data_IF_357696315768
#
_entry.id   IF_357696315768
#
_cell.length_a   1.000
_cell.length_b   1.000
_cell.length_c   1.000
_cell.angle_alpha   90.00
_cell.angle_beta   90.00
_cell.angle_gamma   90.00
#
_symmetry.space_group_name_H-M   'P 1'
#
loop_
_entity.id
_entity.type
_entity.pdbx_description
1 polymer ?
#
# COMPACT_ATOMS: atom_id res chain seq x y z
N UNK A 1 -5.64 -134.86 -49.00
CA UNK A 1 -4.55 -134.44 -47.72
C UNK A 1 -4.23 -133.10 -48.61
N UNK A 2 -4.66 -132.35 -49.53
CA UNK A 2 -4.53 -131.41 -50.29
C UNK A 2 -5.35 -129.99 -49.86
N UNK A 3 -6.18 -129.66 -48.74
CA UNK A 3 -7.28 -128.81 -48.36
C UNK A 3 -6.40 -128.16 -47.27
N UNK A 4 -5.70 -128.21 -46.25
CA UNK A 4 -5.54 -128.18 -45.32
C UNK A 4 -3.95 -126.73 -45.51
N UNK A 5 -3.17 -127.45 -46.57
CA UNK A 5 -1.95 -126.50 -46.84
C UNK A 5 -2.87 -125.04 -47.63
N UNK A 6 -3.65 -125.42 -48.00
CA UNK A 6 -4.16 -124.20 -48.82
C UNK A 6 -4.96 -123.01 -47.69
N UNK A 7 -5.67 -123.58 -46.52
CA UNK A 7 -6.25 -122.46 -45.33
C UNK A 7 -4.80 -121.91 -44.72
N UNK A 8 -3.89 -122.61 -44.49
CA UNK A 8 -2.59 -122.19 -43.59
C UNK A 8 -2.08 -120.89 -44.36
N UNK A 9 -1.63 -120.82 -45.50
CA UNK A 9 -1.00 -120.00 -46.38
C UNK A 9 -2.17 -119.10 -46.91
N UNK A 10 -3.58 -119.03 -47.17
CA UNK A 10 -4.71 -117.65 -46.79
C UNK A 10 -4.31 -116.79 -45.45
N UNK A 11 -4.10 -118.31 -44.29
CA UNK A 11 -4.03 -117.47 -42.75
C UNK A 11 -2.96 -116.50 -42.48
N UNK A 12 -1.94 -117.40 -42.64
CA UNK A 12 -0.72 -116.42 -43.33
C UNK A 12 -0.56 -115.20 -44.15
N UNK A 13 -1.33 -115.09 -45.39
CA UNK A 13 -1.22 -113.86 -45.94
C UNK A 13 -2.41 -113.20 -45.62
N UNK A 14 -3.11 -113.46 -44.89
CA UNK A 14 -3.98 -112.36 -44.13
C UNK A 14 -3.66 -111.97 -42.91
N UNK A 15 -3.15 -112.57 -42.15
CA UNK A 15 -2.42 -112.34 -40.71
C UNK A 15 -1.02 -111.39 -41.05
N UNK A 16 -0.37 -111.58 -42.21
CA UNK A 16 0.64 -110.64 -42.76
C UNK A 16 0.23 -109.68 -43.68
N UNK A 17 -1.49 -109.29 -44.20
CA UNK A 17 -1.90 -108.30 -44.76
C UNK A 17 -2.22 -107.31 -43.43
N UNK A 18 -2.86 -108.03 -42.05
CA UNK A 18 -3.51 -107.35 -41.01
C UNK A 18 -2.24 -106.66 -40.44
N UNK A 19 -0.89 -107.50 -40.07
CA UNK A 19 0.35 -107.20 -39.64
C UNK A 19 0.77 -105.62 -40.42
N UNK A 20 0.83 -106.19 -41.79
CA UNK A 20 1.53 -104.99 -42.70
C UNK A 20 0.44 -103.83 -42.23
N UNK A 21 -0.76 -103.71 -42.52
CA UNK A 21 -1.73 -102.66 -42.75
C UNK A 21 -1.63 -102.07 -40.69
N UNK A 22 -1.48 -102.76 -39.78
CA UNK A 22 -0.96 -101.97 -38.53
C UNK A 22 0.50 -101.42 -38.55
N UNK A 23 1.47 -102.02 -39.16
CA UNK A 23 2.64 -101.38 -39.33
C UNK A 23 2.78 -100.02 -40.21
N UNK A 24 1.72 -99.52 -40.84
CA UNK A 24 1.70 -98.21 -41.59
C UNK A 24 0.72 -97.22 -41.17
N UNK A 25 -0.25 -97.23 -39.81
CA UNK A 25 -0.60 -96.41 -39.44
C UNK A 25 0.53 -95.22 -38.75
N UNK A 26 1.24 -94.66 -39.53
CA UNK A 26 2.13 -93.59 -38.58
C UNK A 26 1.53 -92.73 -39.39
N UNK A 27 0.31 -92.41 -38.64
CA UNK A 27 -0.29 -91.30 -37.94
C UNK A 27 0.54 -89.49 -37.71
N UNK A 28 1.28 -89.06 -38.22
CA UNK A 28 2.05 -88.11 -38.52
C UNK A 28 1.78 -87.10 -37.46
N UNK A 29 2.02 -87.06 -36.15
CA UNK A 29 1.34 -86.11 -35.28
C UNK A 29 2.03 -84.63 -35.79
N UNK A 30 0.87 -83.91 -36.56
CA UNK A 30 1.24 -82.36 -36.81
C UNK A 30 1.10 -81.84 -35.59
N UNK A 31 2.42 -81.41 -35.55
CA UNK A 31 2.46 -80.31 -34.08
C UNK A 31 1.41 -79.28 -34.25
N UNK A 32 0.84 -79.11 -33.37
CA UNK A 32 -0.04 -77.91 -32.90
C UNK A 32 0.26 -76.82 -33.46
N UNK A 33 0.26 -76.01 -34.50
CA UNK A 33 0.53 -74.67 -34.40
C UNK A 33 0.41 -73.55 -33.31
N UNK A 34 1.31 -73.03 -32.61
CA UNK A 34 1.51 -71.90 -31.35
C UNK A 34 0.89 -70.66 -32.76
N UNK A 35 -0.71 -70.24 -32.00
CA UNK A 35 -0.12 -68.67 -32.33
C UNK A 35 -0.18 -67.90 -30.80
N UNK A 36 0.62 -66.90 -31.12
CA UNK A 36 1.10 -66.49 -29.86
C UNK A 36 0.06 -64.52 -30.33
N UNK A 37 -1.22 -64.28 -29.57
CA UNK A 37 -2.11 -63.45 -29.51
C UNK A 37 -2.70 -62.53 -27.95
N UNK A 38 -2.80 -61.53 -27.98
CA UNK A 38 -3.18 -60.74 -26.42
C UNK A 38 -3.63 -59.57 -27.07
N UNK A 39 -4.35 -58.87 -26.20
CA UNK A 39 -4.93 -57.65 -26.13
C UNK A 39 -4.38 -56.81 -25.27
N UNK A 40 -4.31 -55.66 -24.90
CA UNK A 40 -4.06 -54.53 -24.01
C UNK A 40 -5.79 -53.95 -23.75
N UNK A 41 -5.35 -53.44 -22.54
CA UNK A 41 -6.62 -52.81 -22.00
C UNK A 41 -5.75 -51.57 -20.79
N UNK A 42 -5.74 -50.26 -22.20
CA UNK A 42 -5.69 -49.33 -20.40
C UNK A 42 -6.29 -48.82 -19.71
N UNK A 43 -6.20 -48.93 -18.03
CA UNK A 43 -7.35 -48.89 -17.41
C UNK A 43 -8.19 -47.47 -17.40
N UNK A 44 -9.82 -47.16 -17.19
CA UNK A 44 -9.98 -46.03 -17.06
C UNK A 44 -9.23 -45.29 -18.91
N UNK A 45 -8.85 -45.49 -20.18
CA UNK A 45 -8.15 -44.64 -21.07
C UNK A 45 -6.85 -44.13 -20.32
N UNK A 46 -6.75 -43.79 -19.25
CA UNK A 46 -6.01 -43.38 -18.36
C UNK A 46 -4.16 -43.39 -18.93
N UNK A 47 -3.85 -42.62 -19.92
CA UNK A 47 -2.69 -42.58 -20.04
C UNK A 47 -1.67 -41.69 -19.64
N UNK A 48 -1.96 -40.79 -18.32
CA UNK A 48 -1.26 -40.21 -17.41
C UNK A 48 -0.15 -41.04 -16.41
N UNK A 49 0.60 -41.09 -16.20
CA UNK A 49 1.67 -41.70 -15.39
C UNK A 49 0.80 -41.16 -13.61
N UNK A 50 0.44 -42.43 -13.40
CA UNK A 50 0.97 -43.73 -13.33
C UNK A 50 -0.12 -44.42 -14.28
N UNK A 51 0.36 -45.23 -15.50
CA UNK A 51 -0.62 -45.94 -16.19
C UNK A 51 -0.69 -47.45 -15.84
N UNK A 52 -2.13 -47.72 -15.22
CA UNK A 52 -2.59 -49.65 -15.51
C UNK A 52 -2.59 -50.00 -16.52
N UNK A 53 -2.45 -50.91 -16.92
CA UNK A 53 -2.39 -52.04 -17.87
C UNK A 53 -3.06 -53.15 -17.42
N UNK A 54 -4.36 -53.93 -18.06
CA UNK A 54 -4.44 -54.91 -18.01
C UNK A 54 -4.58 -55.36 -19.75
N UNK A 55 -4.14 -56.64 -18.71
CA UNK A 55 -3.45 -57.54 -20.24
C UNK A 55 -4.49 -59.12 -19.97
N UNK A 56 -4.72 -59.53 -21.32
CA UNK A 56 -5.39 -60.33 -22.00
C UNK A 56 -4.92 -61.82 -22.83
N UNK A 57 -4.35 -62.95 -22.51
CA UNK A 57 -3.75 -63.61 -23.36
C UNK A 57 -5.34 -64.52 -24.61
N UNK A 58 -5.17 -64.43 -25.29
CA UNK A 58 -5.89 -64.46 -26.78
C UNK A 58 -4.98 -65.77 -27.02
N UNK A 59 -3.76 -66.37 -26.96
CA UNK A 59 -3.00 -67.00 -27.91
C UNK A 59 -3.82 -68.70 -27.47
N UNK A 60 -3.68 -69.58 -29.10
CA UNK A 60 -3.98 -71.10 -28.95
C UNK A 60 -3.32 -71.68 -29.37
N UNK A 61 -3.01 -73.10 -29.54
CA UNK A 61 -1.95 -74.05 -29.25
C UNK A 61 -0.81 -74.30 -28.04
N UNK A 62 -0.90 -73.03 -27.30
CA UNK A 62 0.54 -72.86 -26.56
C UNK A 62 -0.20 -73.52 -25.10
N UNK A 63 0.90 -74.10 -24.56
CA UNK A 63 1.18 -75.14 -23.12
C UNK A 63 1.67 -73.76 -21.93
N UNK A 64 2.75 -73.28 -22.69
CA UNK A 64 3.66 -72.07 -21.59
C UNK A 64 3.60 -70.62 -22.18
N UNK A 65 3.96 -69.86 -21.38
CA UNK A 65 3.80 -68.52 -21.33
C UNK A 65 4.64 -67.70 -20.44
N UNK A 66 5.67 -66.91 -21.17
CA UNK A 66 6.78 -65.82 -20.81
C UNK A 66 6.30 -64.52 -20.85
N UNK A 67 6.38 -63.68 -20.54
CA UNK A 67 5.75 -62.17 -20.58
C UNK A 67 7.19 -61.80 -20.10
N UNK A 68 7.47 -60.02 -21.03
CA UNK A 68 7.97 -59.14 -20.83
C UNK A 68 7.89 -57.85 -20.64
N UNK A 69 7.65 -56.90 -19.95
CA UNK A 69 7.16 -55.70 -19.56
C UNK A 69 8.10 -54.85 -19.04
N UNK A 70 8.57 -54.29 -19.86
CA UNK A 70 9.64 -53.75 -20.68
C UNK A 70 9.37 -52.04 -19.65
N UNK A 71 10.07 -51.68 -18.48
CA UNK A 71 9.90 -50.69 -18.19
C UNK A 71 8.75 -50.61 -17.15
N UNK A 72 7.56 -51.44 -16.70
CA UNK A 72 6.59 -51.52 -15.92
C UNK A 72 7.19 -51.97 -14.81
N UNK A 73 6.50 -52.00 -13.50
CA UNK A 73 6.99 -51.86 -12.06
C UNK A 73 7.26 -53.41 -11.66
N UNK A 74 6.21 -54.52 -12.30
CA UNK A 74 6.86 -55.73 -12.56
C UNK A 74 6.94 -55.93 -14.06
N UNK A 75 8.19 -56.88 -14.23
CA UNK A 75 9.06 -56.93 -15.22
C UNK A 75 8.79 -57.81 -15.78
N UNK A 76 8.64 -59.22 -15.61
CA UNK A 76 7.99 -60.17 -16.36
C UNK A 76 6.38 -61.17 -15.54
N UNK A 77 6.26 -61.88 -16.85
CA UNK A 77 5.23 -63.23 -15.87
C UNK A 77 5.43 -64.60 -16.61
N UNK A 78 4.97 -65.44 -15.68
CA UNK A 78 4.58 -66.69 -16.75
C UNK A 78 2.89 -67.41 -16.42
N UNK A 79 2.38 -66.39 -15.84
CA UNK A 79 0.74 -66.53 -15.87
C UNK A 79 0.37 -66.46 -17.41
N UNK A 80 -0.82 -67.59 -17.16
CA UNK A 80 -1.81 -67.51 -18.46
C UNK A 80 -2.06 -66.02 -19.05
N UNK A 81 -3.09 -66.02 -17.48
CA UNK A 81 -3.01 -64.23 -17.47
C UNK A 81 -2.47 -63.18 -16.71
N UNK A 82 -1.48 -62.45 -17.04
CA UNK A 82 -0.80 -61.55 -16.23
C UNK A 82 -1.81 -60.93 -15.03
N UNK A 83 -1.34 -60.40 -13.43
CA UNK A 83 -1.84 -59.34 -13.09
C UNK A 83 -1.86 -57.92 -14.18
N UNK A 84 -2.59 -56.80 -13.36
CA UNK A 84 -2.46 -55.88 -14.03
C UNK A 84 -1.39 -55.56 -13.81
N UNK A 85 -0.27 -54.29 -14.65
CA UNK A 85 0.70 -53.62 -14.69
C UNK A 85 1.23 -52.18 -14.88
N UNK A 86 1.70 -51.84 -14.05
CA UNK A 86 2.26 -50.25 -13.86
C UNK A 86 3.38 -49.44 -14.14
N UNK A 87 3.29 -48.77 -15.18
CA UNK A 87 4.52 -48.06 -15.74
C UNK A 87 4.36 -46.63 -15.23
N UNK A 88 5.46 -46.10 -14.65
CA UNK A 88 5.51 -44.96 -13.07
C UNK A 88 6.01 -43.79 -14.22
N UNK A 89 6.76 -44.18 -14.77
CA UNK A 89 7.32 -42.96 -15.93
C UNK A 89 7.14 -42.88 -16.93
N UNK A 90 7.16 -42.03 -17.46
CA UNK A 90 7.06 -41.30 -19.42
C UNK A 90 7.41 -42.01 -19.77
N UNK A 91 7.32 -42.15 -20.84
CA UNK A 91 7.99 -43.60 -22.19
C UNK A 91 6.30 -44.00 -23.17
N UNK A 92 7.78 -44.93 -23.84
CA UNK A 92 7.08 -45.68 -24.85
C UNK A 92 7.39 -47.16 -24.45
N UNK A 93 6.90 -48.22 -24.27
CA UNK A 93 7.43 -49.22 -23.73
C UNK A 93 6.43 -50.40 -24.14
N UNK A 94 7.34 -51.84 -24.69
CA UNK A 94 6.95 -52.93 -25.08
C UNK A 94 6.67 -53.70 -23.96
N UNK A 95 5.10 -54.51 -24.12
CA UNK A 95 5.00 -55.88 -23.69
C UNK A 95 4.97 -56.96 -25.11
N UNK A 96 6.02 -57.97 -24.77
CA UNK A 96 5.94 -59.22 -25.28
C UNK A 96 5.58 -60.40 -24.53
N UNK A 97 4.62 -60.89 -25.05
CA UNK A 97 4.62 -62.53 -24.70
C UNK A 97 5.23 -63.20 -26.26
N UNK A 98 6.27 -64.73 -25.55
CA UNK A 98 6.07 -65.65 -26.12
C UNK A 98 5.56 -66.96 -25.89
N UNK A 99 5.12 -67.35 -26.81
CA UNK A 99 4.14 -68.55 -26.32
C UNK A 99 4.55 -69.72 -26.59
N UNK A 100 4.47 -70.49 -26.20
CA UNK A 100 5.01 -72.34 -26.60
C UNK A 100 4.32 -73.42 -26.57
N UNK A 101 4.49 -74.31 -27.21
CA UNK A 101 3.99 -76.02 -26.52
C UNK A 101 5.28 -76.63 -26.76
N UNK A 102 4.61 -77.87 -26.19
CA UNK A 102 5.43 -79.56 -26.02
C UNK A 102 6.16 -79.94 -27.36
N UNK A 103 5.80 -79.60 -27.91
CA UNK A 103 5.99 -79.85 -30.14
C UNK A 103 7.36 -79.14 -30.02
N UNK A 104 7.34 -78.32 -29.70
CA UNK A 104 8.49 -77.21 -29.99
C UNK A 104 7.88 -76.25 -30.80
N UNK A 105 7.04 -76.06 -30.91
CA UNK A 105 6.64 -74.67 -31.60
C UNK A 105 6.41 -73.29 -30.33
N UNK A 106 7.09 -72.32 -30.89
CA UNK A 106 7.18 -70.64 -30.10
C UNK A 106 6.02 -69.89 -31.40
N UNK A 107 5.83 -68.59 -31.21
CA UNK A 107 5.67 -67.57 -31.45
C UNK A 107 5.77 -66.61 -30.31
N UNK A 108 5.85 -65.12 -31.15
CA UNK A 108 6.01 -64.23 -30.01
C UNK A 108 5.10 -62.92 -30.73
N UNK A 109 4.60 -62.39 -29.72
CA UNK A 109 3.80 -61.04 -30.20
C UNK A 109 3.95 -59.71 -29.44
N UNK A 110 4.30 -58.75 -30.42
CA UNK A 110 4.43 -57.72 -29.04
C UNK A 110 3.91 -56.17 -29.78
N UNK A 111 3.18 -55.65 -28.01
CA UNK A 111 2.06 -54.75 -28.25
C UNK A 111 3.00 -53.69 -27.95
N UNK A 112 3.09 -52.24 -28.29
CA UNK A 112 3.59 -51.43 -27.53
C UNK A 112 2.54 -50.45 -26.71
N UNK A 113 2.96 -49.55 -25.57
CA UNK A 113 1.80 -48.92 -24.70
C UNK A 113 2.56 -47.53 -24.46
N UNK A 114 2.46 -46.57 -24.81
CA UNK A 114 2.91 -45.39 -24.17
C UNK A 114 2.39 -44.73 -23.04
N UNK A 115 2.75 -44.25 -21.98
CA UNK A 115 2.62 -43.87 -21.16
C UNK A 115 2.91 -41.79 -20.78
N UNK A 116 1.94 -40.97 -21.19
CA UNK A 116 2.41 -39.42 -21.12
C UNK A 116 2.85 -39.50 -19.48
N UNK A 117 3.38 -37.77 -19.24
CA UNK A 117 4.01 -37.56 -18.23
C UNK A 117 2.41 -37.00 -17.77
N UNK A 118 2.58 -36.88 -16.06
CA UNK A 118 1.98 -36.81 -14.63
C UNK A 118 1.74 -34.99 -15.95
N UNK A 119 0.16 -34.25 -15.77
CA UNK A 119 0.22 -33.02 -15.92
C UNK A 119 0.37 -32.32 -14.65
N UNK A 120 1.17 -31.58 -14.42
CA UNK A 120 1.62 -30.44 -13.24
C UNK A 120 1.08 -29.03 -13.70
N UNK A 121 0.14 -28.19 -13.30
CA UNK A 121 -0.14 -26.72 -13.59
C UNK A 121 0.87 -25.85 -12.39
N UNK A 122 0.80 -24.95 -13.22
CA UNK A 122 1.98 -24.03 -12.45
C UNK A 122 2.41 -22.34 -13.57
N UNK A 123 2.50 -21.31 -13.22
CA UNK A 123 2.83 -20.26 -13.80
C UNK A 123 3.37 -18.81 -12.71
N UNK A 124 4.33 -18.03 -13.27
CA UNK A 124 4.63 -16.94 -12.89
C UNK A 124 3.92 -15.41 -13.84
N UNK A 125 4.79 -14.54 -13.48
CA UNK A 125 4.18 -13.53 -14.17
C UNK A 125 5.41 -12.18 -13.82
N UNK A 126 5.55 -11.26 -15.05
CA UNK A 126 6.46 -10.59 -14.74
C UNK A 126 5.94 -9.12 -14.90
N UNK A 127 6.03 -8.29 -13.88
CA UNK A 127 5.71 -7.07 -13.97
C UNK A 127 6.16 -6.10 -14.81
N UNK A 128 5.49 -5.62 -15.57
CA UNK A 128 6.04 -3.82 -16.07
C UNK A 128 5.92 -2.79 -15.45
N UNK A 129 7.08 -2.16 -14.95
CA UNK A 129 7.18 -1.06 -14.60
C UNK A 129 6.69 -1.14 -13.15
N UNK A 130 6.10 -0.01 -12.08
CA UNK A 130 5.43 -0.42 -10.62
C UNK A 130 4.17 -0.85 -10.94
N UNK A 131 3.48 -1.43 -9.76
CA UNK A 131 2.21 -2.00 -9.28
C UNK A 131 1.46 -0.37 -9.34
N UNK A 132 1.30 0.66 -9.57
CA UNK A 132 0.51 1.41 -10.09
C UNK A 132 -0.41 1.44 -11.16
N UNK A 133 -1.57 1.10 -10.75
CA UNK A 133 -2.61 1.23 -11.79
C UNK A 133 -2.68 2.44 -12.77
N UNK A 134 -2.44 2.02 -14.36
CA UNK A 134 -2.31 0.54 -14.68
C UNK A 134 -1.17 -0.48 -15.13
N UNK A 135 -1.38 -0.97 -14.79
CA UNK A 135 -0.43 -2.05 -14.57
C UNK A 135 -0.42 -3.43 -15.70
N UNK A 136 0.68 -3.24 -16.22
CA UNK A 136 0.42 -4.47 -17.56
C UNK A 136 2.04 -6.33 -16.77
N UNK A 137 1.27 -7.23 -17.05
CA UNK A 137 1.84 -8.35 -16.73
C UNK A 137 2.31 -9.18 -18.05
N UNK A 138 2.78 -9.65 -17.92
CA UNK A 138 3.48 -10.94 -18.91
C UNK A 138 3.98 -12.30 -18.14
N UNK A 139 2.89 -12.99 -18.60
CA UNK A 139 2.24 -14.52 -17.92
C UNK A 139 3.59 -15.13 -18.62
N UNK A 140 3.79 -15.71 -17.75
CA UNK A 140 4.70 -17.31 -17.80
C UNK A 140 4.45 -18.60 -17.35
N UNK A 141 3.99 -19.82 -18.34
CA UNK A 141 3.39 -20.59 -17.56
C UNK A 141 4.66 -21.47 -17.54
N UNK A 142 4.32 -22.37 -16.44
CA UNK A 142 5.74 -23.55 -15.81
C UNK A 142 4.83 -24.86 -15.22
N UNK A 143 4.20 -25.30 -16.91
CA UNK A 143 3.27 -26.13 -16.35
C UNK A 143 4.14 -27.10 -17.51
N UNK A 144 3.83 -28.68 -17.05
CA UNK A 144 4.12 -29.71 -17.45
C UNK A 144 2.88 -30.82 -18.13
N UNK A 145 3.14 -31.41 -19.26
CA UNK A 145 1.95 -31.95 -20.28
C UNK A 145 1.09 -31.15 -20.61
N UNK A 146 0.77 -30.64 -20.71
CA UNK A 146 0.09 -29.43 -21.42
C UNK A 146 -0.08 -29.27 -22.74
N UNK A 147 -1.29 -29.54 -23.32
CA UNK A 147 -1.47 -28.91 -25.24
C UNK A 147 -1.91 -28.06 -24.83
N UNK A 148 -2.68 -27.83 -24.13
CA UNK A 148 -4.24 -26.55 -24.33
C UNK A 148 -4.11 -25.91 -23.37
N UNK A 149 -4.31 -24.52 -22.72
CA UNK A 149 -4.05 -23.37 -22.35
C UNK A 149 -5.42 -22.41 -22.00
N UNK A 150 -6.26 -22.32 -20.71
CA UNK A 150 -7.10 -21.25 -21.04
C UNK A 150 -6.47 -20.30 -19.58
N UNK A 151 -6.43 -19.30 -20.13
CA UNK A 151 -6.31 -17.99 -19.02
C UNK A 151 -7.51 -17.50 -18.33
N UNK A 152 -7.76 -17.22 -17.51
CA UNK A 152 -8.67 -16.59 -16.55
C UNK A 152 -8.15 -15.02 -15.91
N UNK A 153 -8.37 -13.84 -16.17
CA UNK A 153 -8.44 -12.72 -15.61
C UNK A 153 -9.15 -11.91 -14.68
N UNK A 154 -9.27 -12.35 -13.27
CA UNK A 154 -10.18 -11.16 -13.13
C UNK A 154 -9.96 -9.35 -13.17
N UNK A 155 -11.10 -8.78 -13.75
CA UNK A 155 -10.53 -7.47 -13.94
C UNK A 155 -9.62 -6.97 -15.06
N UNK A 156 -8.86 -8.30 -15.91
CA UNK A 156 -7.68 -7.86 -16.68
C UNK A 156 -8.47 -7.82 -17.92
N UNK A 157 -7.73 -7.28 -18.86
CA UNK A 157 -8.05 -6.21 -20.37
C UNK A 157 -6.85 -7.41 -21.01
N UNK A 158 -7.14 -8.84 -21.93
CA UNK A 158 -8.53 -8.94 -22.13
C UNK A 158 -8.54 -9.78 -20.53
N UNK A 159 -9.95 -10.48 -20.74
CA UNK A 159 -10.48 -11.25 -19.41
C UNK A 159 -10.20 -12.77 -19.80
N UNK A 160 -9.87 -13.02 -20.81
CA UNK A 160 -9.13 -14.62 -21.05
C UNK A 160 -7.93 -14.30 -22.34
N UNK A 161 -7.36 -15.27 -22.23
CA UNK A 161 -6.84 -16.44 -23.14
C UNK A 161 -6.02 -17.52 -23.53
N UNK A 162 -6.00 -17.96 -24.66
CA UNK A 162 -5.75 -19.49 -25.14
C UNK A 162 -4.20 -18.98 -25.30
N UNK A 163 -3.48 -18.14 -25.06
CA UNK A 163 -2.19 -18.00 -25.62
C UNK A 163 -1.22 -18.98 -24.55
N UNK A 164 -0.19 -19.56 -24.87
CA UNK A 164 0.22 -20.11 -23.57
C UNK A 164 1.11 -18.98 -22.38
N UNK A 165 1.62 -17.86 -22.91
CA UNK A 165 2.47 -16.45 -22.29
C UNK A 165 1.93 -15.36 -22.97
N UNK A 166 0.27 -15.29 -22.46
CA UNK A 166 -0.02 -13.93 -22.56
C UNK A 166 0.30 -12.35 -21.83
N UNK A 167 0.05 -11.59 -22.36
CA UNK A 167 -0.06 -10.05 -21.47
C UNK A 167 -1.35 -9.47 -20.93
N UNK A 168 -1.23 -9.02 -19.95
CA UNK A 168 -2.85 -8.43 -19.32
C UNK A 168 -2.52 -6.92 -18.75
N UNK A 169 -3.37 -6.85 -19.21
CA UNK A 169 -3.58 -5.29 -17.81
C UNK A 169 -4.56 -4.80 -17.12
N UNK A 170 -4.31 -4.72 -16.15
CA UNK A 170 -4.98 -4.09 -14.60
C UNK A 170 -5.32 -2.61 -14.61
N UNK A 171 -6.55 -2.21 -14.95
CA UNK A 171 -6.80 -0.99 -15.18
C UNK A 171 -7.14 -0.50 -13.18
N UNK A 172 -7.52 -1.44 -12.86
CA UNK A 172 -8.36 -0.96 -11.67
C UNK A 172 -7.21 -0.60 -10.26
N UNK A 173 -7.25 -0.67 -9.01
CA UNK A 173 -6.54 -0.91 -7.93
C UNK A 173 -6.93 -2.23 -7.17
N UNK A 174 -6.39 -3.12 -6.11
CA UNK A 174 -7.19 -3.93 -5.68
C UNK A 174 -6.21 -5.60 -5.97
N UNK A 175 -7.22 -6.60 -5.09
CA UNK A 175 -6.60 -7.71 -5.67
C UNK A 175 -7.34 -8.18 -7.16
N UNK A 176 -6.49 -9.08 -7.79
CA UNK A 176 -7.16 -9.68 -9.03
C UNK A 176 -6.41 -10.94 -9.17
N UNK A 177 -7.57 -11.76 -9.62
CA UNK A 177 -7.10 -13.34 -9.55
C UNK A 177 -6.84 -13.59 -10.79
N UNK A 178 -5.85 -14.62 -11.22
CA UNK A 178 -5.55 -15.34 -12.27
C UNK A 178 -5.76 -16.68 -12.20
N UNK A 179 -5.78 -16.99 -13.00
CA UNK A 179 -6.72 -18.32 -13.06
C UNK A 179 -5.73 -19.17 -14.39
N UNK A 180 -4.92 -20.13 -14.43
CA UNK A 180 -4.36 -21.09 -15.05
C UNK A 180 -5.00 -22.17 -15.46
N UNK A 181 -5.97 -22.39 -16.37
CA UNK A 181 -6.37 -24.29 -17.04
C UNK A 181 -5.56 -24.48 -18.02
N UNK A 182 -5.34 -25.69 -17.54
CA UNK A 182 -4.25 -26.70 -18.77
C UNK A 182 -4.95 -28.09 -19.20
N UNK A 183 -4.82 -28.58 -20.19
CA UNK A 183 -5.64 -29.45 -20.57
C UNK A 183 -4.68 -30.48 -21.76
N UNK A 184 -4.27 -31.65 -21.96
CA UNK A 184 -3.81 -32.56 -22.24
C UNK A 184 -5.08 -33.32 -23.65
N UNK A 185 -5.39 -32.70 -23.66
CA UNK A 185 -6.99 -33.38 -24.34
C UNK A 185 -7.86 -34.75 -23.55
N UNK A 186 -7.39 -35.15 -22.38
CA UNK A 186 -7.89 -36.22 -21.54
C UNK A 186 -8.47 -35.85 -19.97
N UNK A 187 -7.48 -34.97 -19.70
CA UNK A 187 -6.92 -34.28 -18.36
C UNK A 187 -7.48 -32.88 -18.10
N UNK A 188 -7.72 -32.31 -17.06
CA UNK A 188 -7.69 -30.75 -17.24
C UNK A 188 -7.30 -30.36 -15.35
N UNK A 189 -6.47 -29.34 -15.17
CA UNK A 189 -5.78 -29.20 -13.89
C UNK A 189 -5.94 -27.27 -13.99
N UNK A 190 -6.31 -26.49 -12.91
CA UNK A 190 -6.68 -25.56 -12.46
C UNK A 190 -5.46 -24.99 -11.28
N UNK A 191 -5.07 -24.29 -11.66
CA UNK A 191 -4.58 -23.28 -10.51
C UNK A 191 -4.49 -21.69 -10.39
N UNK A 192 -4.57 -21.03 -9.21
CA UNK A 192 -4.64 -19.75 -9.26
C UNK A 192 -3.89 -18.79 -8.34
N UNK A 193 -3.48 -17.82 -8.73
CA UNK A 193 -2.85 -17.09 -7.73
C UNK A 193 -3.39 -15.38 -8.00
N UNK A 194 -3.20 -14.72 -7.10
CA UNK A 194 -3.76 -13.68 -6.64
C UNK A 194 -2.57 -12.31 -7.10
N UNK A 195 -2.69 -11.28 -7.30
CA UNK A 195 -1.96 -10.38 -7.67
C UNK A 195 -2.46 -9.34 -7.34
N UNK A 196 -2.16 -7.82 -6.50
CA UNK A 196 -2.08 -6.83 -5.75
C UNK A 196 -2.11 -5.46 -6.70
N UNK A 197 -3.11 -4.61 -7.17
CA UNK A 197 -2.74 -3.01 -7.82
C UNK A 197 -2.49 -2.19 -7.10
N UNK A 198 -1.81 -1.19 -6.86
CA UNK A 198 -1.95 0.01 -6.21
C UNK A 198 -2.73 0.95 -6.94
N UNK A 199 -3.80 2.13 -6.42
CA UNK A 199 -4.05 2.86 -6.79
C UNK A 199 -3.45 3.91 -7.94
N UNK A 200 -4.23 4.58 -8.71
CA UNK A 200 -3.46 5.43 -9.77
C UNK A 200 -3.16 6.40 -9.35
N UNK A 201 -2.11 7.27 -9.45
CA UNK A 201 -1.55 8.46 -8.62
C UNK A 201 -2.49 9.71 -8.49
N UNK A 202 -2.82 10.34 -6.93
CA UNK A 202 -3.26 11.14 -7.03
C UNK A 202 -2.38 12.53 -6.46
N UNK A 203 -3.08 13.97 -7.27
CA UNK A 203 -2.45 15.06 -6.38
C UNK A 203 -2.95 15.97 -5.69
N UNK A 204 -2.30 15.77 -4.58
CA UNK A 204 -2.76 16.87 -3.30
C UNK A 204 -1.72 17.52 -2.91
N UNK A 205 -2.00 19.19 -2.39
CA UNK A 205 -1.32 19.57 -1.45
C UNK A 205 -2.19 20.58 -0.56
N UNK A 206 -1.42 21.50 0.87
CA UNK A 206 -1.73 22.26 1.40
C UNK A 206 -0.41 23.15 1.86
N UNK A 207 -1.16 23.91 2.73
CA UNK A 207 -0.21 25.05 3.37
C UNK A 207 -0.68 25.08 4.73
N UNK A 208 0.69 25.94 5.46
CA UNK A 208 0.71 26.68 7.13
C UNK A 208 1.33 27.65 6.63
N UNK A 209 1.70 28.31 7.94
CA UNK A 209 1.87 29.62 8.14
C UNK A 209 2.41 29.21 9.95
N UNK A 210 3.38 30.02 10.08
CA UNK A 210 3.72 30.21 11.20
C UNK A 210 2.73 31.45 12.04
N UNK A 211 1.98 31.15 13.41
CA UNK A 211 1.45 32.06 14.15
C UNK A 211 1.52 33.58 14.08
N UNK A 212 3.25 33.35 13.60
CA UNK A 212 3.52 35.12 13.53
C UNK A 212 2.88 36.09 11.99
N UNK A 213 2.57 35.34 11.39
CA UNK A 213 2.26 35.11 9.63
C UNK A 213 0.79 35.19 9.52
N UNK A 214 -0.02 34.63 10.21
CA UNK A 214 -1.38 34.65 10.05
C UNK A 214 -2.42 35.82 9.41
N UNK A 215 -1.83 37.17 9.38
CA UNK A 215 -2.62 37.18 8.64
C UNK A 215 -1.78 37.97 7.13
N UNK A 216 -1.17 36.91 6.50
CA UNK A 216 -0.68 36.40 5.72
C UNK A 216 -0.16 38.08 4.70
N UNK A 217 0.71 38.92 5.32
CA UNK A 217 1.28 39.75 4.56
C UNK A 217 2.44 39.65 4.70
N UNK A 218 3.54 40.78 3.61
CA UNK A 218 5.07 40.37 2.91
C UNK A 218 5.86 40.76 4.08
N UNK A 219 7.25 40.17 4.36
CA UNK A 219 7.41 38.83 4.12
C UNK A 219 6.42 37.95 4.91
N UNK A 220 6.26 36.83 4.02
CA UNK A 220 5.71 35.69 4.13
C UNK A 220 6.08 34.06 4.22
N UNK A 221 6.33 33.46 5.23
CA UNK A 221 6.70 31.79 5.10
C UNK A 221 5.78 31.10 4.65
N UNK A 222 5.59 30.47 3.77
CA UNK A 222 4.70 28.99 3.77
C UNK A 222 5.56 27.98 3.76
N UNK A 223 5.25 27.27 5.00
CA UNK A 223 5.09 25.97 4.38
C UNK A 223 3.90 24.94 3.65
N UNK A 224 5.30 24.47 2.20
CA UNK A 224 4.10 23.58 2.16
C UNK A 224 3.76 22.09 2.32
N UNK A 225 2.68 21.37 2.36
CA UNK A 225 2.61 20.25 2.38
C UNK A 225 2.06 18.90 1.34
N UNK A 226 2.79 18.85 0.43
CA UNK A 226 2.49 17.43 -0.45
C UNK A 226 1.65 16.42 0.42
N UNK A 227 0.32 16.55 -0.41
CA UNK A 227 -0.57 15.19 -0.01
C UNK A 227 -0.85 14.29 -0.98
N UNK A 228 -0.42 14.09 -1.90
CA UNK A 228 0.16 13.35 -3.22
C UNK A 228 0.15 11.63 -2.52
N UNK A 229 -0.12 11.04 -3.09
CA UNK A 229 -0.48 9.85 -3.56
C UNK A 229 0.45 8.67 -4.69
N UNK A 230 1.50 7.75 -4.22
CA UNK A 230 1.93 7.03 -5.29
C UNK A 230 2.92 7.79 -6.30
N UNK A 231 3.40 8.54 -6.44
CA UNK A 231 4.27 9.59 -6.94
C UNK A 231 5.97 9.54 -6.43
N UNK A 232 6.66 9.27 -7.55
CA UNK A 232 8.22 8.80 -7.00
C UNK A 232 9.03 10.56 -6.84
N UNK A 233 8.23 11.22 -7.53
CA UNK A 233 8.85 12.74 -7.29
C UNK A 233 8.19 13.74 -7.56
N UNK A 234 8.66 15.12 -7.47
CA UNK A 234 8.10 16.46 -6.77
C UNK A 234 8.98 17.45 -7.45
N UNK A 235 8.24 18.20 -7.96
CA UNK A 235 8.19 19.30 -8.94
C UNK A 235 7.86 20.59 -8.18
N UNK A 236 7.91 21.89 -7.64
CA UNK A 236 7.44 23.00 -7.30
C UNK A 236 7.75 24.13 -7.94
N UNK A 237 6.83 24.96 -8.71
CA UNK A 237 7.10 26.16 -9.10
C UNK A 237 6.09 26.72 -8.86
N UNK A 238 6.65 28.20 -7.92
CA UNK A 238 6.21 29.42 -7.75
C UNK A 238 6.85 30.65 -8.04
N UNK A 239 6.66 30.85 -9.26
CA UNK A 239 7.39 32.24 -9.52
C UNK A 239 6.84 33.54 -8.56
N UNK A 240 8.08 34.44 -8.50
CA UNK A 240 7.97 35.78 -7.57
C UNK A 240 8.26 35.06 -6.44
N UNK A 241 8.54 34.09 -5.62
CA UNK A 241 9.40 33.26 -4.50
C UNK A 241 10.35 33.06 -4.26
N UNK A 242 10.64 32.42 -3.04
CA UNK A 242 12.23 32.37 -2.83
C UNK A 242 12.14 31.04 -2.05
N UNK A 243 12.42 29.82 -2.70
CA UNK A 243 12.89 29.70 -3.62
C UNK A 243 11.91 29.30 -5.01
N UNK A 244 11.85 29.64 -5.91
CA UNK A 244 11.05 29.56 -7.34
C UNK A 244 10.81 28.20 -7.48
N UNK A 245 11.58 27.47 -7.32
CA UNK A 245 11.71 25.88 -7.88
C UNK A 245 12.19 24.77 -6.45
N UNK A 246 11.53 23.90 -6.66
CA UNK A 246 11.98 23.04 -5.27
C UNK A 246 11.66 21.75 -6.12
N UNK A 247 12.69 20.64 -5.77
CA UNK A 247 12.57 19.41 -5.71
C UNK A 247 12.22 18.46 -4.59
N UNK A 248 11.74 19.25 -2.75
CA UNK A 248 11.62 19.09 -1.59
C UNK A 248 9.83 18.07 -2.00
N UNK A 249 9.65 17.06 -1.29
CA UNK A 249 8.30 16.82 -0.56
C UNK A 249 7.51 17.75 -0.33
N UNK A 250 8.22 18.71 0.73
CA UNK A 250 7.56 19.39 1.38
C UNK A 250 8.48 20.34 1.75
N UNK A 251 8.48 21.80 0.98
CA UNK A 251 9.30 22.82 0.57
C UNK A 251 8.74 24.15 1.32
N UNK A 252 9.55 24.95 2.27
CA UNK A 252 9.33 26.06 2.52
C UNK A 252 9.60 27.18 1.77
N UNK A 253 9.00 27.83 1.03
CA UNK A 253 8.55 28.95 -0.05
C UNK A 253 8.53 30.38 1.30
N UNK A 254 9.30 31.45 0.76
CA UNK A 254 9.15 32.75 0.99
C UNK A 254 8.70 33.60 0.27
N UNK A 255 7.87 34.27 0.66
CA UNK A 255 6.96 35.72 -0.33
C UNK A 255 7.45 36.75 0.39
N UNK A 256 8.53 37.60 -0.89
CA UNK A 256 9.21 38.92 -0.28
C UNK A 256 8.13 39.93 -0.72
N UNK A 257 7.12 40.38 -1.22
CA UNK A 257 6.61 41.09 -1.55
C UNK A 257 4.43 40.51 -1.88
N UNK A 258 4.05 41.63 -1.76
CA UNK A 258 2.16 41.62 -1.87
C UNK A 258 1.89 41.22 -3.06
N UNK A 259 1.17 40.41 -3.21
CA UNK A 259 0.65 39.89 -4.88
C UNK A 259 -0.46 38.48 -4.38
N UNK A 260 -0.64 37.78 -5.96
CA UNK A 260 -1.35 36.82 -5.73
C UNK A 260 -0.48 35.73 -6.66
N UNK A 261 0.17 34.72 -5.78
CA UNK A 261 1.45 33.81 -6.25
C UNK A 261 0.33 32.34 -6.90
N UNK A 262 0.47 32.20 -7.75
CA UNK A 262 0.18 30.34 -7.95
C UNK A 262 1.22 29.42 -8.24
N UNK A 263 0.82 28.74 -6.98
CA UNK A 263 1.53 27.20 -6.65
C UNK A 263 1.56 26.42 -7.43
N UNK A 264 2.32 26.00 -8.46
CA UNK A 264 2.09 24.71 -9.32
C UNK A 264 2.95 23.60 -8.69
N UNK A 265 2.34 22.66 -8.43
CA UNK A 265 3.19 21.38 -7.91
C UNK A 265 2.72 19.95 -9.31
N UNK A 266 3.98 19.67 -9.47
CA UNK A 266 4.24 18.31 -10.71
C UNK A 266 4.70 17.43 -10.03
N UNK A 267 3.50 16.07 -9.60
CA UNK A 267 4.60 15.06 -9.01
C UNK A 267 4.15 13.80 -10.56
N UNK A 268 5.48 12.97 -10.22
CA UNK A 268 5.58 11.75 -11.48
C UNK A 268 5.48 10.55 -10.98
N UNK A 269 5.00 9.44 -11.56
CA UNK A 269 6.09 8.37 -11.60
C UNK A 269 6.03 7.79 -12.41
N UNK A 270 5.98 6.44 -12.66
CA UNK A 270 6.79 5.40 -14.22
C UNK A 270 5.46 5.22 -14.63
N UNK A 271 4.14 5.79 -14.52
CA UNK A 271 3.21 5.46 -15.81
C UNK A 271 2.36 6.79 -16.28
N UNK A 272 2.85 7.79 -15.22
CA UNK A 272 2.30 9.54 -15.55
C UNK A 272 2.78 10.83 -14.64
N UNK A 273 2.55 11.70 -15.74
CA UNK A 273 2.83 12.99 -14.45
C UNK A 273 1.29 14.17 -14.78
N UNK A 274 1.12 14.63 -13.28
CA UNK A 274 0.24 14.85 -13.17
C UNK A 274 0.67 16.55 -12.19
N UNK A 275 -0.05 17.67 -13.09
CA UNK A 275 0.24 19.12 -12.63
C UNK A 275 -1.35 19.56 -11.74
N UNK A 276 -0.72 20.09 -10.43
CA UNK A 276 -2.16 21.20 -9.36
C UNK A 276 -1.69 21.96 -9.25
N UNK A 277 -2.71 22.83 -9.67
CA UNK A 277 -2.16 24.76 -9.05
C UNK A 277 -3.19 25.12 -8.35
N UNK A 278 -2.70 25.38 -7.35
CA UNK A 278 -3.45 26.24 -6.09
C UNK A 278 -2.71 27.79 -6.13
N UNK A 279 -4.23 28.67 -5.95
CA UNK A 279 -3.63 30.39 -5.45
C UNK A 279 -3.48 30.98 -4.07
N UNK A 280 -2.68 31.64 -4.20
CA UNK A 280 -2.61 32.41 -2.48
C UNK A 280 -2.18 33.72 -2.83
N UNK A 281 -3.06 34.87 -1.87
CA UNK A 281 -2.77 36.05 -2.44
C UNK A 281 -2.26 36.72 -0.52
N UNK A 282 -0.91 37.14 -1.17
CA UNK A 282 -0.11 37.36 0.24
C UNK A 282 -0.19 39.28 0.01
N UNK A 283 -0.92 39.71 1.53
CA UNK A 283 -1.23 41.45 1.65
C UNK A 283 0.19 42.29 1.92
N UNK A 284 -0.06 43.54 1.49
CA UNK A 284 0.47 44.49 2.11
C UNK A 284 1.29 44.37 3.18
N UNK A 285 2.39 44.68 3.49
CA UNK A 285 3.09 44.52 4.71
C UNK A 285 2.63 46.13 5.59
N UNK A 286 1.68 45.45 6.40
CA UNK A 286 1.35 46.88 7.50
C UNK A 286 2.45 47.16 8.45
N UNK A 287 3.10 46.23 8.91
CA UNK A 287 4.21 46.22 10.02
C UNK A 287 3.18 46.52 10.93
N UNK A 288 1.84 45.72 11.39
CA UNK A 288 1.07 45.82 12.75
C UNK A 288 0.27 44.37 12.61
N UNK A 289 0.05 43.96 14.34
CA UNK A 289 -0.60 42.84 14.51
C UNK A 289 -1.75 43.68 15.36
N UNK A 290 -2.90 43.06 15.11
CA UNK A 290 -4.04 43.65 15.36
C UNK A 290 -5.47 42.34 15.48
N UNK A 291 -5.57 42.43 17.31
CA UNK A 291 -6.07 42.07 17.93
C UNK A 291 -7.79 42.52 18.26
N UNK A 292 -8.85 41.99 18.70
CA UNK A 292 -10.19 42.76 18.83
C UNK A 292 -10.78 41.44 19.98
N UNK A 293 -11.33 42.43 20.84
CA UNK A 293 -12.28 41.16 21.94
C UNK A 293 -11.63 40.52 22.72
N UNK A 294 -10.15 40.45 23.17
CA UNK A 294 -9.27 40.13 23.87
C UNK A 294 -9.85 40.13 25.47
N UNK A 295 -9.48 38.49 26.04
CA UNK A 295 -10.36 38.46 27.09
C UNK A 295 -8.80 38.65 27.99
N UNK A 296 -8.72 39.21 29.41
CA UNK A 296 -7.88 39.14 30.39
C UNK A 296 -8.44 38.87 31.60
N UNK A 297 -8.42 38.19 32.27
CA UNK A 297 -9.21 37.44 33.42
C UNK A 297 -8.56 38.12 34.39
N UNK A 298 -9.42 38.73 35.90
CA UNK A 298 -8.83 38.81 37.09
C UNK A 298 -7.41 37.65 37.92
N UNK A 299 -7.50 37.54 38.80
CA UNK A 299 -6.80 36.95 39.81
C UNK A 299 -7.16 35.58 40.03
N UNK A 300 -8.76 35.37 39.78
CA UNK A 300 -9.84 34.64 40.00
C UNK A 300 -9.73 33.35 38.83
N UNK A 301 -9.61 34.36 37.78
CA UNK A 301 -9.31 33.63 36.51
C UNK A 301 -8.48 33.55 35.64
N UNK A 302 -7.22 33.66 36.12
CA UNK A 302 -5.92 33.67 35.29
C UNK A 302 -6.03 32.18 34.75
N UNK A 303 -6.30 30.92 35.66
CA UNK A 303 -6.49 29.88 35.32
C UNK A 303 -7.40 29.21 34.14
N UNK A 304 -8.64 29.96 34.36
CA UNK A 304 -9.63 30.04 33.13
C UNK A 304 -9.69 30.81 32.17
N UNK A 305 -9.48 32.20 32.28
CA UNK A 305 -9.84 33.07 30.97
C UNK A 305 -7.89 32.89 30.29
N UNK A 306 -8.06 33.42 31.45
CA UNK A 306 -5.86 33.48 30.99
C UNK A 306 -5.68 35.30 31.54
N UNK A 307 -4.45 34.88 31.30
CA UNK A 307 -3.81 36.90 31.61
C UNK A 307 -2.67 37.23 31.08
N UNK A 308 -1.68 36.20 30.93
CA UNK A 308 -0.43 36.39 29.56
C UNK A 308 -1.03 37.03 28.46
N UNK A 309 -0.51 37.75 27.63
CA UNK A 309 -0.66 37.94 26.26
C UNK A 309 0.38 37.45 25.44
N UNK A 310 0.48 36.70 24.08
CA UNK A 310 1.62 37.25 22.96
C UNK A 310 1.24 37.27 22.01
N UNK A 311 1.39 38.65 21.17
CA UNK A 311 1.44 38.51 20.08
C UNK A 311 1.58 38.02 19.01
N UNK A 312 3.61 37.35 19.31
CA UNK A 312 3.73 36.27 18.45
C UNK A 312 2.82 35.20 18.76
N UNK A 313 2.27 34.54 19.59
CA UNK A 313 1.24 33.27 18.96
C UNK A 313 -0.13 33.97 18.89
N UNK A 314 -0.41 35.17 19.09
CA UNK A 314 -2.08 35.86 18.68
C UNK A 314 -2.80 35.43 19.72
N UNK A 315 -2.48 34.95 21.06
CA UNK A 315 -3.45 34.29 22.04
C UNK A 315 -3.32 34.78 23.22
N UNK A 316 -4.13 34.55 23.96
CA UNK A 316 -3.94 35.03 25.86
C UNK A 316 -3.38 33.72 26.16
N UNK A 317 -2.65 33.61 27.16
CA UNK A 317 -1.83 32.38 27.97
C UNK A 317 -2.59 32.48 29.02
N UNK A 318 -2.80 31.40 30.07
CA UNK A 318 -3.31 30.98 31.41
C UNK A 318 -2.26 30.93 32.24
N UNK A 319 -2.26 30.71 33.15
CA UNK A 319 -0.67 31.07 34.44
C UNK A 319 -0.59 29.86 34.45
N UNK A 320 -0.85 28.44 34.37
CA UNK A 320 -0.75 27.32 34.35
C UNK A 320 -0.35 26.83 32.82
N UNK A 321 -0.80 27.08 31.74
CA UNK A 321 0.25 27.02 30.79
C UNK A 321 1.25 27.49 30.12
N UNK A 322 2.06 28.38 31.22
CA UNK A 322 3.65 29.13 30.98
C UNK A 322 4.26 27.78 30.76
N UNK A 323 5.15 27.59 29.71
CA UNK A 323 6.38 26.92 29.92
C UNK A 323 7.59 27.87 29.20
N UNK A 324 9.21 26.96 29.47
CA UNK A 324 9.80 27.63 28.97
C UNK A 324 9.73 28.33 27.36
N UNK A 325 9.18 27.57 26.54
CA UNK A 325 8.76 27.72 24.95
C UNK A 325 8.48 28.80 24.91
N UNK A 326 7.14 28.91 25.61
CA UNK A 326 5.93 30.42 25.26
C UNK A 326 6.10 31.37 26.41
N UNK A 327 7.16 31.17 27.46
CA UNK A 327 7.65 32.12 28.38
C UNK A 327 8.00 33.43 27.55
N UNK A 328 9.62 32.81 26.98
CA UNK A 328 9.92 34.39 26.54
C UNK A 328 9.08 35.09 25.23
N UNK A 329 8.04 34.44 24.96
CA UNK A 329 7.15 35.16 23.61
C UNK A 329 5.95 35.81 24.28
N UNK A 330 5.87 36.12 25.79
CA UNK A 330 4.62 36.65 26.37
C UNK A 330 5.20 38.33 26.39
N UNK A 331 4.00 39.36 25.52
CA UNK A 331 4.47 40.73 25.68
C UNK A 331 4.38 41.49 27.36
N UNK A 332 3.22 40.66 27.74
CA UNK A 332 3.06 41.24 29.35
C UNK A 332 2.02 40.80 29.68
N UNK A 333 1.95 40.80 31.13
CA UNK A 333 0.52 40.30 31.95
C UNK A 333 0.00 41.12 32.39
N UNK A 334 -1.37 40.89 32.76
CA UNK A 334 -2.33 41.54 33.26
C UNK A 334 -3.42 41.06 34.48
N UNK A 335 -2.81 41.98 35.76
CA UNK A 335 -3.19 41.83 36.73
C UNK A 335 -4.53 42.71 37.46
N UNK A 336 -5.78 41.98 37.58
CA UNK A 336 -7.12 42.78 38.16
C UNK A 336 -7.06 42.10 39.73
N UNK A 337 -7.22 42.67 40.78
CA UNK A 337 -6.90 41.86 41.84
C UNK A 337 -8.58 41.46 41.77
N UNK A 338 -9.77 41.86 41.92
CA UNK A 338 -10.97 41.34 42.06
C UNK A 338 -11.99 41.77 41.35
N UNK A 339 -13.27 41.83 41.18
CA UNK A 339 -14.94 41.32 40.22
C UNK A 339 -15.07 43.38 40.33
N UNK A 340 -14.10 44.25 41.20
CA UNK A 340 -14.27 45.45 41.41
C UNK A 340 -13.66 46.26 40.56
N UNK A 341 -12.79 46.01 39.95
CA UNK A 341 -11.61 46.39 39.20
C UNK A 341 -11.44 47.58 40.03
N UNK A 342 -11.27 47.84 41.16
CA UNK A 342 -10.33 48.83 41.39
C UNK A 342 -9.06 49.32 41.73
N UNK A 343 -8.17 47.64 41.41
CA UNK A 343 -6.82 47.99 41.28
C UNK A 343 -6.70 46.74 40.10
N UNK A 344 -5.98 47.20 39.34
CA UNK A 344 -5.26 46.84 37.83
C UNK A 344 -4.63 47.37 37.14
N UNK A 345 -3.70 46.37 36.50
CA UNK A 345 -1.95 47.20 36.16
C UNK A 345 -1.82 46.26 35.68
N UNK A 346 -1.06 46.66 33.95
CA UNK A 346 -0.06 45.41 33.33
C UNK A 346 1.01 45.50 33.52
N UNK A 347 1.78 44.38 33.49
CA UNK A 347 3.11 44.10 34.00
C UNK A 347 3.66 43.42 33.46
N UNK A 348 5.09 43.52 33.41
CA UNK A 348 6.26 43.37 32.74
C UNK A 348 6.55 42.10 32.75
N UNK A 349 6.85 40.86 32.02
CA UNK A 349 6.66 39.72 31.89
C UNK A 349 7.43 39.40 32.67
N UNK A 350 8.85 39.63 32.65
CA UNK A 350 10.28 39.68 34.00
C UNK A 350 9.75 40.30 35.27
N UNK A 351 9.11 40.83 35.42
CA UNK A 351 8.56 41.55 36.78
C UNK A 351 7.09 41.23 37.42
N UNK A 352 6.36 39.94 36.56
CA UNK A 352 5.44 39.35 37.13
C UNK A 352 4.80 39.29 38.75
N UNK A 353 6.52 38.35 38.89
CA UNK A 353 6.51 37.95 40.28
C UNK A 353 6.38 39.14 41.56
N UNK A 354 6.63 40.47 41.13
CA UNK A 354 6.25 41.29 42.07
C UNK A 354 4.51 42.04 42.29
N UNK A 355 4.09 40.96 41.45
CA UNK A 355 2.43 40.45 41.89
C UNK A 355 2.20 38.98 42.28
N UNK A 356 0.75 38.89 42.22
CA UNK A 356 0.72 37.47 42.79
C UNK A 356 1.00 36.47 41.86
N UNK A 357 1.53 36.47 40.60
CA UNK A 357 2.49 35.57 39.57
C UNK A 357 3.31 34.67 39.80
N UNK A 358 3.34 33.66 39.38
CA UNK A 358 4.63 32.73 39.41
C UNK A 358 5.42 33.50 38.52
N UNK A 359 7.11 33.10 38.58
CA UNK A 359 7.73 33.88 37.81
C UNK A 359 7.45 33.13 36.37
N UNK A 360 7.78 33.93 35.40
CA UNK A 360 7.74 33.36 33.88
C UNK A 360 9.21 32.86 33.48
N UNK A 361 9.13 31.84 32.74
CA UNK A 361 10.67 31.13 32.33
C UNK A 361 10.94 31.97 31.24
N UNK A 362 12.59 31.92 31.00
CA UNK A 362 12.78 33.05 29.70
C UNK A 362 12.04 34.66 29.84
N UNK A 363 11.85 34.96 30.22
CA UNK A 363 10.95 36.40 30.86
C UNK A 363 11.60 37.43 30.10
N UNK A 364 10.98 38.19 28.86
CA UNK A 364 11.78 39.62 28.42
C UNK A 364 10.91 40.53 29.12
N UNK A 365 11.41 41.73 29.42
CA UNK A 365 11.20 43.01 29.73
C UNK A 365 10.49 44.02 28.57
N UNK A 366 9.35 43.99 29.15
CA UNK A 366 8.36 45.28 28.53
C UNK A 366 8.19 46.59 29.03
N UNK A 367 8.31 47.48 28.39
CA UNK A 367 7.88 48.78 29.23
C UNK A 367 6.27 48.74 28.99
N UNK A 368 5.98 49.37 30.11
CA UNK A 368 4.89 49.69 30.38
C UNK A 368 4.39 50.71 30.97
N UNK A 369 3.06 51.43 29.91
CA UNK A 369 2.33 52.95 30.89
C UNK A 369 1.21 52.63 31.18
N UNK A 370 0.91 52.05 32.39
CA UNK A 370 -0.49 51.76 32.71
C UNK A 370 -1.53 52.67 32.93
N UNK A 371 -0.65 53.96 33.14
CA UNK A 371 -1.20 55.92 33.45
C UNK A 371 -0.93 56.91 32.72
N UNK A 372 -0.99 56.56 31.39
CA UNK A 372 -0.40 57.58 30.47
C UNK A 372 -0.93 59.62 30.82
N UNK A 373 -2.01 59.57 31.78
CA UNK A 373 -2.55 60.67 32.08
C UNK A 373 -1.57 61.51 33.08
N UNK A 374 -0.49 60.27 33.61
CA UNK A 374 0.29 60.55 34.87
C UNK A 374 1.41 61.29 33.99
N UNK A 375 1.91 60.73 33.07
CA UNK A 375 2.86 60.95 32.75
C UNK A 375 2.85 62.29 31.08
N UNK A 376 1.66 62.51 30.63
CA UNK A 376 1.39 63.20 29.03
C UNK A 376 0.90 61.92 28.60
N UNK A 377 -0.29 62.25 27.93
CA UNK A 377 -1.05 61.19 27.59
C UNK A 377 -0.75 61.34 25.90
N UNK A 378 -0.21 60.18 25.21
CA UNK A 378 0.58 60.46 23.90
C UNK A 378 -0.75 59.51 23.36
N UNK A 379 -1.66 58.65 23.65
CA UNK A 379 -2.52 57.96 22.06
C UNK A 379 -3.92 58.46 23.00
N UNK A 380 -4.89 58.86 22.35
CA UNK A 380 -6.02 58.60 23.11
C UNK A 380 -7.11 57.55 22.14
N UNK A 381 -8.39 57.31 22.66
CA UNK A 381 -9.11 56.12 22.30
C UNK A 381 -9.60 56.52 20.34
N UNK A 382 -9.97 57.74 20.48
CA UNK A 382 -9.83 57.84 18.65
C UNK A 382 -8.09 57.74 18.15
N UNK A 383 -6.84 58.06 18.53
CA UNK A 383 -5.82 57.67 18.21
C UNK A 383 -5.74 56.37 18.25
N UNK A 384 -6.08 55.72 19.33
CA UNK A 384 -5.61 54.23 18.85
C UNK A 384 -6.80 53.52 17.18
N UNK A 385 -8.36 54.21 17.43
CA UNK A 385 -8.62 53.55 16.36
C UNK A 385 -8.28 53.73 14.94
N UNK A 386 -7.36 54.94 14.90
CA UNK A 386 -6.75 55.90 13.66
C UNK A 386 -5.47 55.14 13.21
N UNK A 387 -4.83 54.03 13.94
CA UNK A 387 -3.52 53.20 14.04
C UNK A 387 -4.07 52.56 12.84
N UNK A 388 -3.43 52.43 11.52
CA UNK A 388 -3.51 51.36 11.00
C UNK A 388 -2.35 51.13 10.18
N UNK A 389 -1.18 51.14 10.27
CA UNK A 389 0.26 50.63 10.23
C UNK A 389 1.39 50.66 11.38
N UNK A 390 2.43 49.94 11.84
CA UNK A 390 3.18 49.85 12.46
C UNK A 390 4.17 51.19 12.67
N UNK A 391 4.09 51.94 11.21
CA UNK A 391 4.47 53.51 11.37
C UNK A 391 3.77 54.21 12.71
N UNK A 392 2.67 54.43 12.68
CA UNK A 392 2.18 55.26 12.77
C UNK A 392 2.25 55.00 14.53
N UNK A 393 2.91 54.64 15.32
CA UNK A 393 3.89 54.22 16.56
C UNK A 393 4.99 54.79 16.53
N UNK A 394 5.43 55.85 15.54
CA UNK A 394 6.79 56.26 15.34
C UNK A 394 6.70 57.47 16.13
N UNK A 395 6.00 58.42 16.25
CA UNK A 395 5.28 59.60 17.01
C UNK A 395 5.41 59.00 18.36
N UNK A 396 5.12 57.75 18.44
CA UNK A 396 4.79 57.21 19.91
C UNK A 396 5.43 57.52 20.96
N UNK A 397 5.97 57.81 22.19
CA UNK A 397 7.02 57.62 23.09
C UNK A 397 6.55 56.90 24.25
N UNK A 398 7.19 55.51 24.71
CA UNK A 398 6.76 54.77 25.90
C UNK A 398 8.11 55.03 26.70
N UNK A 399 7.87 55.73 27.32
CA UNK A 399 8.53 56.07 28.54
C UNK A 399 8.34 55.37 29.95
N UNK A 400 8.99 54.20 30.37
CA UNK A 400 8.53 53.67 31.38
C UNK A 400 8.97 54.73 32.82
N UNK A 401 7.96 55.07 33.73
CA UNK A 401 8.53 55.77 35.00
C UNK A 401 7.68 55.30 35.46
N UNK A 402 8.23 55.51 37.55
CA UNK A 402 7.28 55.26 38.25
C UNK A 402 5.73 56.14 37.86
N UNK A 403 5.29 56.76 37.66
CA UNK A 403 4.11 57.67 37.68
C UNK A 403 3.81 57.17 36.57
N UNK A 404 3.87 56.61 35.60
CA UNK A 404 3.51 56.22 34.39
C UNK A 404 3.03 54.35 34.91
N UNK A 405 3.41 53.84 35.83
CA UNK A 405 3.64 52.58 36.25
C UNK A 405 2.39 52.48 37.69
N UNK A 406 2.20 53.18 37.58
CA UNK A 406 0.84 53.55 38.53
C UNK A 406 0.04 52.63 37.93
N UNK A 407 -0.90 51.71 39.07
CA UNK A 407 -2.19 50.81 38.43
C UNK A 407 -3.50 52.13 38.87
N UNK A 408 -4.47 51.42 37.94
CA UNK A 408 -5.76 52.29 37.51
C UNK A 408 -6.99 51.41 37.89
N UNK A 409 -7.90 51.98 37.99
CA UNK A 409 -9.12 51.73 38.50
C UNK A 409 -10.06 51.74 37.03
N UNK A 410 -11.19 51.29 36.91
CA UNK A 410 -12.19 51.18 36.27
C UNK A 410 -13.23 52.34 35.85
N UNK A 411 -12.70 53.23 36.28
CA UNK A 411 -13.27 54.75 36.10
C UNK A 411 -12.83 55.50 34.80
N UNK A 412 -12.26 55.43 34.02
CA UNK A 412 -11.66 55.59 32.66
C UNK A 412 -11.56 54.06 31.65
N UNK A 413 -12.79 54.72 31.05
CA UNK A 413 -13.39 53.59 30.24
C UNK A 413 -13.88 53.81 28.76
N UNK A 414 -12.84 54.26 27.44
CA UNK A 414 -12.03 52.88 27.19
C UNK A 414 -10.78 53.78 27.76
N UNK A 415 -9.73 53.06 28.08
CA UNK A 415 -8.66 53.22 28.59
C UNK A 415 -7.13 52.69 27.71
N UNK A 416 -6.62 53.59 27.32
CA UNK A 416 -5.23 53.26 26.70
C UNK A 416 -4.28 53.09 27.55
N UNK A 417 -3.54 52.00 26.90
CA UNK A 417 -2.22 51.54 28.14
C UNK A 417 -1.09 51.23 26.95
N UNK A 418 0.02 52.03 27.06
CA UNK A 418 1.13 51.63 26.21
C UNK A 418 2.06 50.46 26.70
N UNK A 419 2.97 50.01 25.34
CA UNK A 419 3.62 49.11 25.93
C UNK A 419 5.46 49.11 24.83
N UNK A 420 6.27 48.96 25.19
CA UNK A 420 7.13 48.66 24.32
C UNK A 420 7.91 47.34 24.66
N UNK A 421 8.24 46.37 23.83
CA UNK A 421 8.88 45.32 24.34
C UNK A 421 10.70 45.41 24.15
N UNK A 422 11.11 44.09 24.83
CA UNK A 422 12.47 44.48 24.37
C UNK A 422 13.29 44.44 23.62
N UNK A 423 12.73 43.86 22.14
CA UNK A 423 13.50 43.63 20.89
C UNK A 423 12.75 45.39 20.31
N UNK A 424 12.10 46.31 21.25
CA UNK A 424 11.57 47.52 20.45
C UNK A 424 10.43 47.73 19.89
N UNK A 425 9.57 46.78 19.67
CA UNK A 425 8.39 46.83 19.40
C UNK A 425 7.47 47.90 20.44
N UNK A 426 6.81 48.53 19.54
CA UNK A 426 5.70 49.78 20.40
C UNK A 426 4.11 48.69 19.79
N UNK A 427 3.63 48.80 21.02
CA UNK A 427 1.86 48.77 21.02
C UNK A 427 1.31 49.32 22.04
N UNK A 428 -0.34 49.03 21.82
CA UNK A 428 -1.42 49.76 22.81
C UNK A 428 -2.36 48.71 23.08
N UNK A 429 -2.85 48.71 24.29
CA UNK A 429 -4.12 48.13 24.57
C UNK A 429 -5.11 49.26 25.03
N UNK A 430 -6.18 48.69 24.44
CA UNK A 430 -6.97 49.76 24.48
C UNK A 430 -8.34 48.92 24.94
N UNK A 431 -8.84 49.20 26.16
CA UNK A 431 -9.79 48.75 27.54
C UNK A 431 -10.79 49.46 27.01
N UNK A 432 -12.13 48.23 26.60
CA UNK A 432 -13.01 48.73 25.83
C UNK A 432 -14.47 48.24 27.15
N UNK A 433 -13.84 47.22 27.89
CA UNK A 433 -14.87 46.98 28.67
C UNK A 433 -14.42 46.37 29.99
N UNK A 434 -15.03 46.37 31.20
CA UNK A 434 -14.88 45.83 32.48
C UNK A 434 -16.03 45.08 32.57
N UNK A 435 -15.95 43.17 32.91
CA UNK A 435 -17.03 42.53 32.67
C UNK A 435 -17.17 42.13 34.01
N UNK A 436 -17.75 42.27 34.62
CA UNK A 436 -18.04 41.78 36.50
C UNK A 436 -18.55 40.03 36.12
N UNK A 437 -18.27 39.32 36.23
CA UNK A 437 -18.37 38.20 36.22
C UNK A 437 -18.23 37.00 37.24
N UNK A 438 -18.16 37.71 38.83
CA UNK A 438 -17.55 37.05 39.96
C UNK A 438 -16.34 36.64 39.49
N UNK A 439 -16.12 35.55 40.26
CA UNK A 439 -14.61 34.67 40.04
C UNK A 439 -14.00 35.05 38.27
N UNK A 440 -15.16 34.74 37.21
CA UNK A 440 -14.96 34.55 36.14
C UNK A 440 -14.91 35.96 35.74
N UNK A 441 -14.69 37.60 36.44
CA UNK A 441 -14.31 38.38 35.76
C UNK A 441 -13.15 38.99 34.90
N UNK A 442 -13.42 39.40 33.63
CA UNK A 442 -11.75 39.87 33.01
C UNK A 442 -12.27 41.23 32.36
N UNK A 443 -11.04 42.18 31.61
CA UNK A 443 -10.98 42.88 30.97
C UNK A 443 -11.34 42.48 29.37
N UNK A 444 -11.71 43.43 28.57
CA UNK A 444 -11.85 43.44 27.11
C UNK A 444 -11.24 44.47 26.49
N UNK A 445 -10.11 43.68 25.98
CA UNK A 445 -9.37 44.74 25.19
C UNK A 445 -9.15 44.28 23.94
N UNK A 446 -9.11 45.73 22.79
CA UNK A 446 -8.31 45.99 21.36
C UNK A 446 -6.89 45.84 21.79
N UNK A 447 -5.84 45.28 21.04
CA UNK A 447 -3.97 45.52 20.78
C UNK A 447 -3.75 45.54 19.71
N UNK A 448 -3.12 46.51 19.67
CA UNK A 448 -2.21 46.72 18.43
C UNK A 448 -0.56 46.91 18.70
N UNK A 449 -0.04 46.23 18.08
CA UNK A 449 1.73 46.24 18.54
C UNK A 449 2.39 46.41 16.75
N UNK A 450 3.77 46.49 16.90
CA UNK A 450 4.26 46.57 15.70
C UNK A 450 5.02 44.91 15.48
N UNK A 451 5.00 45.01 14.28
CA UNK A 451 5.49 43.39 14.08
C UNK A 451 7.12 43.37 13.83
N UNK A 452 7.90 44.45 13.72
CA UNK A 452 9.29 44.45 13.93
C UNK A 452 9.39 46.58 13.96
N UNK A 453 10.11 46.56 15.28
CA UNK A 453 10.69 47.60 16.04
C UNK A 453 10.30 49.15 15.09
#
# INVERSE_FOLDING_TARGET
MNFYNKLKRIHYIILWAIFAFTLNACAVEEGIPVKADFTIKVVNNDYSVPVKVEITNKSTGADTYEWSFEGATVTSSTEKNPQPITYAAAGVYKITLKASNKDGNEEEKTIEVKADASMKVDFEWQMQGSDISPVTLQMVDKSLGATQYLWEFDGGNPATSNVQNPSVVFTTPGDHIIKLTISNGMETYSSQKTVTMQPAMTIDFNWSVDPIDNDYEAPLLLHLNNLSTNAYSYEWEIAGATPSLSAATNPDVNFSAAGTYIIILKATNDKETKILQKQVTIQPNTNLFSFSNVKLGISTAHSTIGCFFSSYLGTVIKQGDVTPANGSKIDFGFFGLNSSFNYNQFVSPDEVQNTAFSSIPNATHSKIVNSQELVGTQLSSSGFNAINQGSDFNSITVNETNAGKTPFNNTVTPRVVLFKTEDGRKGAIKITDFVSAGTGSYILVDIKVQKQP
#
